data_IF_188202935039
#
_entry.id   IF_188202935039
#
_cell.length_a   1.000
_cell.length_b   1.000
_cell.length_c   1.000
_cell.angle_alpha   90.00
_cell.angle_beta   90.00
_cell.angle_gamma   90.00
#
_symmetry.space_group_name_H-M   'P 1'
#
loop_
_entity.id
_entity.type
_entity.pdbx_description
1 polymer ?
#
# COMPACT_ATOMS: atom_id res chain seq x y z
N UNK A 1 -11.02 -14.16 -1.06
CA UNK A 1 -10.17 -13.44 -0.61
C UNK A 1 -10.37 -12.84 0.82
N UNK A 2 -9.34 -12.97 1.08
CA UNK A 2 -9.40 -11.77 2.76
C UNK A 2 -8.76 -10.38 2.34
N UNK A 3 -9.34 -9.29 2.35
CA UNK A 3 -8.12 -8.57 2.58
C UNK A 3 -8.01 -7.93 4.18
N UNK A 4 -6.74 -7.07 4.20
CA UNK A 4 -6.83 -6.36 5.78
C UNK A 4 -6.24 -5.03 5.54
N UNK A 5 -5.98 -4.37 6.29
CA UNK A 5 -5.03 -2.99 6.57
C UNK A 5 -3.86 -2.82 7.48
N UNK A 6 -3.23 -4.48 7.85
CA UNK A 6 -2.10 -4.55 8.49
C UNK A 6 -1.90 -5.81 8.66
N UNK A 7 -0.59 -5.98 8.34
CA UNK A 7 0.07 -7.27 8.77
C UNK A 7 0.12 -7.96 9.69
N UNK A 8 -0.34 -9.48 10.33
CA UNK A 8 -0.72 -10.33 10.80
C UNK A 8 0.91 -10.79 11.49
N UNK A 9 0.83 -11.44 12.40
CA UNK A 9 2.49 -11.44 13.08
C UNK A 9 3.24 -12.50 11.98
N UNK A 10 2.26 -13.18 11.72
CA UNK A 10 3.25 -14.16 10.66
C UNK A 10 3.35 -13.79 9.53
N UNK A 11 2.98 -12.96 9.21
CA UNK A 11 3.15 -11.85 7.54
C UNK A 11 4.74 -11.04 8.03
N UNK A 12 4.32 -10.19 9.49
CA UNK A 12 5.56 -9.56 9.75
C UNK A 12 6.81 -9.82 9.97
N UNK A 13 6.76 -11.40 10.98
CA UNK A 13 7.72 -12.03 11.04
C UNK A 13 8.31 -12.65 9.84
N UNK A 14 8.07 -13.04 9.09
CA UNK A 14 8.32 -13.44 7.52
C UNK A 14 8.91 -12.27 6.89
N UNK A 15 8.41 -11.30 7.36
CA UNK A 15 8.74 -9.82 6.54
C UNK A 15 9.98 -9.51 6.93
N UNK A 16 10.63 -9.71 8.27
CA UNK A 16 11.92 -9.14 9.21
C UNK A 16 13.02 -10.08 9.15
N UNK A 17 12.49 -11.29 8.32
CA UNK A 17 13.39 -12.45 7.93
C UNK A 17 14.91 -12.29 6.81
N UNK A 18 15.55 -12.60 7.26
CA UNK A 18 16.98 -11.87 6.30
C UNK A 18 16.47 -12.11 4.92
N UNK A 19 16.93 -11.05 3.88
CA UNK A 19 16.90 -11.25 2.93
C UNK A 19 18.43 -10.94 1.62
N UNK A 20 18.36 -11.23 0.72
CA UNK A 20 19.46 -11.18 0.08
C UNK A 20 19.77 -9.25 -0.39
N UNK A 21 18.84 -8.70 0.14
CA UNK A 21 19.35 -7.21 0.07
C UNK A 21 18.95 -6.62 -1.05
N UNK A 22 18.11 -7.39 -2.01
CA UNK A 22 17.55 -7.38 -3.23
C UNK A 22 16.53 -6.25 -3.52
N UNK A 23 16.15 -5.22 -4.20
CA UNK A 23 14.87 -4.67 -4.27
C UNK A 23 13.81 -5.70 -4.40
N UNK A 24 12.62 -5.21 -3.54
CA UNK A 24 11.51 -5.77 -4.11
C UNK A 24 10.32 -4.79 -4.32
N UNK A 25 9.38 -5.42 -5.35
CA UNK A 25 8.24 -4.36 -5.69
C UNK A 25 6.90 -4.97 -5.32
N UNK A 26 6.69 -4.10 -4.19
CA UNK A 26 5.30 -3.90 -3.73
C UNK A 26 3.89 -3.84 -4.85
N UNK A 27 3.22 -5.13 -4.81
CA UNK A 27 2.12 -4.89 -5.60
C UNK A 27 1.09 -4.58 -4.46
N UNK A 28 0.45 -3.49 -4.36
CA UNK A 28 -0.92 -3.36 -4.01
C UNK A 28 -2.28 -3.51 -4.90
N UNK A 29 -2.50 -4.22 -4.04
CA UNK A 29 -4.24 -4.16 -4.80
C UNK A 29 -5.62 -3.65 -3.57
N UNK A 30 -6.04 -2.54 -3.61
CA UNK A 30 -6.77 -1.62 -3.03
C UNK A 30 -8.02 -1.46 -3.35
N UNK A 31 -8.76 -1.29 -2.02
CA UNK A 31 -10.52 -1.37 -2.32
C UNK A 31 -10.47 0.04 -0.93
N UNK A 32 -11.28 1.02 -1.64
CA UNK A 32 -11.60 2.20 -1.19
C UNK A 32 -12.80 2.23 -0.40
N UNK A 33 -13.21 2.96 0.85
CA UNK A 33 -14.15 2.73 1.44
C UNK A 33 -15.45 4.38 0.58
N UNK A 34 -16.38 3.90 0.43
CA UNK A 34 -16.90 5.22 -0.07
C UNK A 34 -17.19 6.18 0.75
N UNK A 35 -17.26 6.43 2.16
CA UNK A 35 -16.71 7.72 2.70
C UNK A 35 -15.40 7.52 3.79
N UNK A 36 -14.78 8.14 3.42
CA UNK A 36 -13.62 8.28 4.36
C UNK A 36 -14.12 8.13 5.92
N UNK A 37 -13.29 7.38 6.92
CA UNK A 37 -13.63 7.12 7.96
C UNK A 37 -11.73 7.40 8.51
N UNK A 38 -11.73 8.48 9.40
CA UNK A 38 -10.52 8.88 10.09
C UNK A 38 -10.08 8.41 11.83
N UNK A 39 -9.12 7.22 11.65
CA UNK A 39 -8.85 6.43 13.09
C UNK A 39 -8.75 8.23 13.97
N UNK A 40 -8.45 8.85 14.37
CA UNK A 40 -8.89 10.01 15.10
C UNK A 40 -10.21 10.82 15.60
N UNK A 41 -10.99 10.06 14.30
CA UNK A 41 -12.49 10.25 14.48
C UNK A 41 -13.02 12.28 14.06
N UNK A 42 -11.92 12.14 13.35
CA UNK A 42 -12.30 13.86 12.33
C UNK A 42 -13.38 13.68 11.63
N UNK A 43 -14.29 14.78 11.93
CA UNK A 43 -15.17 14.66 10.50
C UNK A 43 -14.46 15.04 9.45
N UNK A 44 -14.80 14.84 8.40
CA UNK A 44 -14.69 14.57 7.02
C UNK A 44 -16.04 14.58 5.57
N UNK A 45 -15.66 15.04 4.53
CA UNK A 45 -16.75 14.85 3.46
C UNK A 45 -15.99 14.43 2.61
N UNK A 46 -14.75 13.87 2.72
CA UNK A 46 -14.01 13.06 1.37
C UNK A 46 -14.86 11.37 1.78
N UNK A 47 -14.40 11.24 0.11
CA UNK A 47 -14.59 9.88 -0.37
C UNK A 47 -13.37 9.00 0.24
N UNK A 48 -13.19 7.63 0.55
CA UNK A 48 -12.34 6.42 0.85
C UNK A 48 -10.85 7.07 -0.64
N UNK A 49 -11.77 7.27 -1.86
CA UNK A 49 -10.37 7.20 -2.75
C UNK A 49 -9.78 8.56 -2.56
N UNK A 50 -10.76 9.83 -2.40
CA UNK A 50 -10.11 11.31 -2.12
C UNK A 50 -9.54 10.84 -0.81
N UNK A 51 -9.36 10.57 0.41
CA UNK A 51 -8.88 10.18 1.52
C UNK A 51 -7.48 9.73 1.29
N UNK A 52 -7.60 8.09 0.29
CA UNK A 52 -6.36 7.81 0.19
C UNK A 52 -5.54 8.53 -1.08
N UNK A 53 -6.33 9.48 -1.95
CA UNK A 53 -5.32 10.40 -2.97
C UNK A 53 -4.54 10.87 -2.40
N UNK A 54 -4.79 11.81 -0.95
CA UNK A 54 -3.90 12.58 -0.29
C UNK A 54 -2.72 11.69 0.32
N UNK A 55 -3.00 10.36 0.65
CA UNK A 55 -1.92 9.53 1.36
C UNK A 55 -1.29 9.52 0.07
N UNK A 56 -1.50 9.04 -0.94
CA UNK A 56 -0.73 9.40 -2.52
C UNK A 56 0.49 10.57 -2.53
N UNK A 57 -0.29 11.72 -2.46
CA UNK A 57 0.36 12.48 -2.37
C UNK A 57 1.98 12.34 -1.36
N UNK A 58 1.30 12.38 -0.36
CA UNK A 58 2.42 12.59 1.08
C UNK A 58 3.40 11.42 0.65
N UNK A 59 2.92 10.34 0.26
CA UNK A 59 3.81 9.42 0.08
C UNK A 59 5.03 9.33 -0.32
N UNK A 60 5.24 10.22 -1.52
CA UNK A 60 6.34 10.04 -2.21
C UNK A 60 7.61 10.58 -2.22
N UNK A 61 7.81 11.29 -0.58
CA UNK A 61 8.41 12.36 -0.03
C UNK A 61 8.76 11.30 1.09
N UNK A 62 8.15 10.06 1.84
CA UNK A 62 8.63 9.30 2.32
C UNK A 62 9.29 7.82 1.37
N UNK A 63 8.70 7.38 0.44
CA UNK A 63 9.67 6.94 -0.55
C UNK A 63 10.75 7.15 -1.02
N UNK A 64 10.50 8.28 -1.41
CA UNK A 64 11.97 9.42 -1.84
C UNK A 64 13.43 9.15 -0.89
N UNK A 65 12.77 9.49 0.65
CA UNK A 65 13.65 9.70 1.86
C UNK A 65 14.31 8.01 2.02
N UNK A 66 13.70 7.06 2.07
CA UNK A 66 14.48 5.68 2.21
C UNK A 66 14.92 4.97 0.39
N UNK A 67 15.01 5.95 -0.64
CA UNK A 67 15.09 5.56 -1.55
C UNK A 67 14.69 4.31 -3.08
N UNK A 68 13.17 4.93 -2.08
CA UNK A 68 12.17 4.16 -3.03
C UNK A 68 11.77 4.81 -3.78
N UNK A 69 10.65 4.13 -4.85
CA UNK A 69 10.02 4.78 -5.70
C UNK A 69 8.42 4.39 -5.92
N UNK A 70 7.50 5.28 -6.31
CA UNK A 70 6.09 4.57 -7.38
C UNK A 70 6.89 3.78 -8.90
N UNK A 71 6.64 2.95 -9.06
CA UNK A 71 6.36 2.60 -10.31
C UNK A 71 5.41 2.73 -10.91
N UNK A 72 4.15 1.96 -10.66
CA UNK A 72 2.80 2.01 -11.62
C UNK A 72 1.86 2.31 -10.58
N UNK A 73 0.70 3.26 -11.18
CA UNK A 73 -0.52 3.49 -10.04
C UNK A 73 -1.25 3.19 -11.77
N UNK A 74 -2.99 2.57 -11.55
CA UNK A 74 -3.71 2.20 -12.30
C UNK A 74 -5.53 2.03 -11.93
N UNK A 75 -6.23 2.66 -12.22
CA UNK A 75 -7.11 2.77 -11.90
C UNK A 75 -8.16 0.75 -12.56
N UNK A 76 -8.46 -0.13 -11.76
CA UNK A 76 -9.08 -1.33 -12.35
C UNK A 76 -10.56 -0.78 -13.03
N UNK A 77 -10.46 -1.78 -14.28
CA UNK A 77 -11.41 -1.05 -15.25
C UNK A 77 -12.34 -2.62 -14.85
N UNK A 78 -11.70 -3.78 -15.01
CA UNK A 78 -12.73 -4.91 -15.60
C UNK A 78 -11.54 -6.10 -15.03
N UNK A 79 -12.30 -7.24 -15.02
CA UNK A 79 -11.72 -8.60 -14.40
C UNK A 79 -11.82 -9.30 -15.63
N UNK A 80 -10.71 -9.57 -16.46
CA UNK A 80 -10.90 -10.44 -17.97
C UNK A 80 -11.44 -11.61 -17.62
N UNK A 81 -10.48 -12.58 -16.50
CA UNK A 81 -10.02 -13.55 -16.75
C UNK A 81 -10.12 -14.13 -15.43
N UNK A 82 -10.91 -15.17 -14.77
CA UNK A 82 -10.75 -15.95 -13.29
C UNK A 82 -12.07 -14.70 -12.70
N UNK A 83 -12.25 -15.77 -11.05
CA UNK A 83 -12.96 -15.13 -10.67
C UNK A 83 -12.56 -14.21 -9.36
N UNK A 84 -13.12 -13.27 -8.50
CA UNK A 84 -13.16 -13.09 -6.92
C UNK A 84 -14.50 -12.49 -6.64
N UNK A 85 -14.07 -12.52 -5.50
CA UNK A 85 -15.92 -12.12 -4.63
C UNK A 85 -15.97 -10.80 -4.75
N UNK A 86 -15.25 -9.96 -5.23
CA UNK A 86 -15.27 -8.34 -4.93
C UNK A 86 -13.77 -8.05 -5.35
N UNK A 87 -14.52 -7.15 -6.54
CA UNK A 87 -13.03 -6.66 -7.53
C UNK A 87 -12.01 -5.69 -6.80
N UNK A 88 -11.13 -5.21 -6.46
CA UNK A 88 -10.22 -4.08 -6.30
C UNK A 88 -10.92 -2.64 -7.26
N UNK A 89 -10.48 -2.21 -7.06
CA UNK A 89 -10.32 -0.43 -7.24
C UNK A 89 -8.97 -0.22 -8.01
N UNK A 90 -7.92 -0.05 -7.44
CA UNK A 90 -6.54 0.21 -7.84
C UNK A 90 -5.57 -0.63 -7.58
N UNK A 91 -4.90 -0.90 -8.63
CA UNK A 91 -3.49 -1.20 -8.45
C UNK A 91 -2.49 -0.55 -8.22
N UNK A 92 -1.66 -0.31 -7.47
CA UNK A 92 -0.20 0.59 -7.25
C UNK A 92 0.84 -0.23 -6.86
N UNK A 93 1.92 -0.05 -7.35
CA UNK A 93 3.42 -0.97 -7.19
C UNK A 93 4.17 0.14 -6.95
N UNK A 94 4.71 -0.18 -6.10
CA UNK A 94 6.10 0.70 -5.58
C UNK A 94 7.38 -0.37 -5.63
N UNK A 95 8.30 0.19 -5.73
CA UNK A 95 10.21 -0.34 -5.34
C UNK A 95 10.54 0.02 -4.13
N UNK A 96 11.06 -0.71 -3.43
CA UNK A 96 12.36 -0.44 -2.30
C UNK A 96 13.37 -1.08 -2.40
N UNK A 97 14.79 -0.01 -2.23
CA UNK A 97 15.64 -1.38 -2.34
C UNK A 97 16.06 -2.58 -2.12
N UNK A 98 15.18 -3.01 -0.41
CA UNK A 98 15.54 -3.97 0.30
C UNK A 98 14.14 -3.68 1.36
N UNK A 99 14.17 -5.03 1.99
CA UNK A 99 13.08 -4.96 2.75
C UNK A 99 13.11 -3.73 4.06
N UNK A 100 14.32 -3.94 4.26
CA UNK A 100 14.66 -3.06 5.34
C UNK A 100 14.20 -1.47 5.29
N UNK A 101 14.50 -0.98 4.01
CA UNK A 101 13.97 0.21 3.55
C UNK A 101 12.40 1.00 3.87
N UNK A 102 11.63 -0.45 3.26
CA UNK A 102 10.52 -0.38 3.65
C UNK A 102 10.06 -0.49 4.69
N UNK A 103 10.43 -1.06 5.78
CA UNK A 103 10.48 -0.91 7.07
C UNK A 103 10.72 0.06 8.04
N UNK A 104 11.86 0.97 7.40
CA UNK A 104 12.27 2.23 7.85
C UNK A 104 11.04 3.49 7.77
N UNK A 105 10.94 2.95 6.69
CA UNK A 105 9.39 4.02 6.02
C UNK A 105 8.16 4.05 6.80
N UNK A 106 8.00 2.85 6.95
CA UNK A 106 6.54 2.90 7.77
C UNK A 106 6.62 2.83 9.56
N UNK A 107 8.38 3.14 9.90
CA UNK A 107 8.52 3.50 11.26
C UNK A 107 8.83 4.68 11.69
N UNK A 108 8.95 5.30 10.25
CA UNK A 108 8.91 6.90 10.53
C UNK A 108 8.07 7.44 11.10
N UNK A 109 8.11 8.64 12.10
CA UNK A 109 6.45 9.12 12.82
C UNK A 109 6.19 10.25 11.76
N UNK A 110 6.99 10.58 10.80
CA UNK A 110 5.93 11.78 9.40
C UNK A 110 5.40 10.96 8.63
N UNK A 111 5.67 9.93 8.12
CA UNK A 111 5.26 8.41 7.57
C UNK A 111 3.42 8.40 8.40
N UNK A 112 4.02 8.07 9.57
CA UNK A 112 2.83 7.75 10.62
C UNK A 112 1.42 8.67 10.39
N UNK A 113 1.80 9.96 10.48
CA UNK A 113 0.87 11.07 10.07
C UNK A 113 0.24 10.83 8.97
N UNK A 114 0.97 10.45 7.67
CA UNK A 114 0.54 10.07 6.47
C UNK A 114 -0.39 9.30 6.26
N UNK A 115 0.45 7.60 6.48
CA UNK A 115 -0.47 6.98 6.84
C UNK A 115 -2.28 6.73 7.45
N UNK A 116 -2.57 7.71 8.28
CA UNK A 116 -3.74 8.31 8.55
C UNK A 116 -4.81 8.03 7.35
N UNK A 117 -4.53 9.00 6.46
CA UNK A 117 -5.14 9.36 5.54
C UNK A 117 -5.12 7.85 4.05
N UNK A 118 -4.53 6.87 4.20
CA UNK A 118 -4.31 5.71 3.96
C UNK A 118 -5.68 5.02 4.77
N UNK A 119 -5.22 4.94 6.08
CA UNK A 119 -6.43 3.93 6.81
C UNK A 119 -7.53 4.89 6.89
N UNK A 120 -8.00 5.81 6.89
CA UNK A 120 -9.10 6.55 6.48
C UNK A 120 -10.01 5.97 5.18
N UNK A 121 -8.96 6.06 4.08
CA UNK A 121 -9.90 5.91 2.95
C UNK A 121 -9.78 4.57 2.20
N UNK A 122 -8.99 3.49 3.13
CA UNK A 122 -8.79 1.74 2.52
C UNK A 122 -10.31 1.01 3.36
N UNK A 123 -10.69 0.39 2.44
CA UNK A 123 -11.67 -0.43 3.41
C UNK A 123 -10.98 -2.06 3.36
N UNK A 124 -10.19 -2.21 2.33
CA UNK A 124 -9.28 -3.49 2.70
C UNK A 124 -8.19 -3.27 1.18
N UNK A 125 -6.74 -3.87 1.85
CA UNK A 125 -5.81 -4.07 0.86
C UNK A 125 -5.37 -5.79 1.05
N UNK A 126 -4.54 -5.80 -0.78
CA UNK A 126 -3.82 -6.84 -0.37
C UNK A 126 -2.24 -6.41 -0.64
N UNK A 127 -1.27 -6.69 -0.44
CA UNK A 127 0.23 -6.12 -0.30
C UNK A 127 1.15 -7.34 -0.58
N UNK A 128 1.32 -7.50 -1.91
CA UNK A 128 2.05 -9.05 -2.22
C UNK A 128 3.62 -8.58 -2.67
N UNK A 129 4.55 -8.88 -1.82
CA UNK A 129 6.04 -8.77 -2.32
C UNK A 129 6.26 -9.53 -3.71
N UNK A 130 7.22 -9.00 -4.29
CA UNK A 130 7.58 -9.39 -5.77
C UNK A 130 9.15 -8.88 -5.99
N UNK A 131 9.97 -10.17 -6.44
CA UNK A 131 10.91 -9.68 -6.32
C UNK A 131 11.79 -9.18 -7.78
N UNK A 132 13.10 -8.98 -8.57
CA UNK A 132 13.24 -8.30 -9.47
C UNK A 132 12.04 -8.35 -10.34
N UNK A 133 11.83 -7.55 -11.60
CA UNK A 133 10.96 -7.81 -12.62
C UNK A 133 11.79 -8.98 -13.71
N UNK A 134 10.70 -9.81 -14.39
CA UNK A 134 11.49 -10.85 -14.82
C UNK A 134 11.91 -10.44 -16.35
N UNK A 135 12.40 -10.91 -17.01
CA UNK A 135 12.81 -10.25 -18.49
C UNK A 135 12.41 -11.57 -19.29
N UNK A 136 10.89 -11.29 -19.94
CA UNK A 136 9.85 -12.07 -20.82
C UNK A 136 9.51 -10.81 -21.88
#
# INVERSE_FOLDING_TARGET
>A
VKNALMPNDQQMAGFLEESEGQPIYMVNLLKFKDKATYPDKRETDLTGEEAYAIYGQEVRKHLEKVGAKPIFSGKVSRLMLGEVEDLWDTVAIAMYPNRKAMLDMISDPEYIKSAQHRVAGLEGQLNIETNSPLDI
#
